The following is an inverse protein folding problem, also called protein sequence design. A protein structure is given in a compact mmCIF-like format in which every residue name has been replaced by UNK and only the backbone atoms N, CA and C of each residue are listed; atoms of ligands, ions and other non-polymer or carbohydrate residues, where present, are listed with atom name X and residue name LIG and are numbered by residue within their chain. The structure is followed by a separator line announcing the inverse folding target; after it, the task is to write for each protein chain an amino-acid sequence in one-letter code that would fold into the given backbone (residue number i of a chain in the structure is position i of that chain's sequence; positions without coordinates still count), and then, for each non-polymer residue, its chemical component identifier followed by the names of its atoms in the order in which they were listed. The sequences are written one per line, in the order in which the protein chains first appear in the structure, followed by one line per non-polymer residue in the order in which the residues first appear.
data_IF_137689742425
#
_entry.id   IF_137689742425
#
_cell.length_a   1.000
_cell.length_b   1.000
_cell.length_c   1.000
_cell.angle_alpha   90.00
_cell.angle_beta   90.00
_cell.angle_gamma   90.00
#
_symmetry.space_group_name_H-M   'P 1'
#
loop_
_entity.id
_entity.type
_entity.pdbx_description
1 polymer ?
#
# COMPACT_ATOMS: atom_id res chain seq x y z
N UNK A 1 54.52 22.13 -18.53
CA UNK A 1 53.04 20.59 -18.65
C UNK A 1 51.92 21.47 -17.91
N UNK A 2 51.56 22.24 -19.36
CA UNK A 2 50.23 22.95 -19.28
C UNK A 2 49.08 22.07 -18.64
N UNK A 3 48.40 22.08 -17.41
CA UNK A 3 47.06 21.38 -17.48
C UNK A 3 46.25 21.99 -18.13
N UNK A 4 45.02 21.79 -18.77
CA UNK A 4 44.15 22.25 -19.12
C UNK A 4 43.08 22.65 -18.20
N UNK A 5 43.03 23.73 -17.99
CA UNK A 5 42.07 24.32 -17.03
C UNK A 5 40.63 24.12 -16.98
N UNK A 6 40.39 23.22 -16.50
CA UNK A 6 38.66 22.90 -16.70
C UNK A 6 37.48 23.51 -16.12
N UNK A 7 36.58 23.79 -16.80
CA UNK A 7 35.60 24.29 -16.33
C UNK A 7 34.65 24.59 -15.56
N UNK A 8 34.39 25.28 -14.50
CA UNK A 8 34.00 24.75 -13.39
C UNK A 8 32.69 23.89 -13.04
N UNK A 9 32.20 23.65 -14.41
CA UNK A 9 30.68 22.82 -14.40
C UNK A 9 31.07 21.37 -14.34
N UNK A 10 32.36 21.28 -14.73
CA UNK A 10 33.02 19.87 -14.60
C UNK A 10 33.65 19.41 -13.87
N UNK A 11 33.78 20.28 -12.24
CA UNK A 11 34.40 19.93 -11.11
C UNK A 11 33.38 19.61 -10.05
N UNK A 12 32.14 20.04 -10.35
CA UNK A 12 31.43 19.80 -9.34
C UNK A 12 31.06 17.79 -9.01
N UNK A 13 30.72 17.99 -8.17
CA UNK A 13 30.78 16.20 -7.90
C UNK A 13 29.12 16.16 -7.94
N UNK A 14 29.07 15.58 -9.31
CA UNK A 14 27.54 15.42 -9.32
C UNK A 14 27.38 13.80 -8.15
N UNK A 15 26.25 14.07 -7.29
CA UNK A 15 26.72 13.05 -6.59
C UNK A 15 25.49 11.61 -7.31
N UNK A 16 26.45 10.76 -7.75
CA UNK A 16 26.53 10.21 -8.84
C UNK A 16 25.76 8.88 -8.13
N UNK A 17 24.16 8.88 -7.94
CA UNK A 17 23.10 7.50 -7.99
C UNK A 17 23.13 7.59 -6.47
N UNK A 18 24.38 6.63 -5.30
CA UNK A 18 23.83 6.81 -4.14
C UNK A 18 22.87 7.51 -3.23
N UNK A 19 23.30 8.66 -3.30
CA UNK A 19 22.67 9.85 -2.67
C UNK A 19 21.42 10.13 -3.07
N UNK A 20 20.65 9.52 -4.09
CA UNK A 20 19.41 10.03 -5.09
C UNK A 20 18.28 8.69 -4.59
N UNK A 21 19.36 7.55 -3.88
CA UNK A 21 17.86 6.59 -3.10
C UNK A 21 18.08 7.13 -2.34
N UNK A 22 18.89 7.60 -1.02
CA UNK A 22 18.61 8.26 -0.06
C UNK A 22 17.90 9.42 0.08
N UNK A 23 17.71 10.28 -0.87
CA UNK A 23 17.45 11.61 -1.22
C UNK A 23 15.61 10.97 -0.91
N UNK A 24 15.42 9.84 -2.05
CA UNK A 24 14.17 9.82 -2.57
C UNK A 24 13.34 8.67 -1.08
N UNK A 25 14.41 8.29 -0.24
CA UNK A 25 13.67 7.29 0.81
C UNK A 25 13.85 8.37 2.24
N UNK A 26 14.24 9.64 2.09
CA UNK A 26 13.95 10.50 2.82
C UNK A 26 12.45 11.17 2.34
N UNK A 27 12.64 11.46 1.47
CA UNK A 27 11.10 12.26 0.57
C UNK A 27 9.77 11.86 0.70
N UNK A 28 10.10 10.58 0.42
CA UNK A 28 8.86 9.03 1.05
C UNK A 28 8.83 9.64 2.81
N UNK A 29 9.60 9.08 3.46
CA UNK A 29 9.72 9.34 4.69
C UNK A 29 8.84 10.38 5.36
N UNK A 30 8.96 11.72 4.97
CA UNK A 30 8.66 13.09 4.86
C UNK A 30 7.31 13.19 4.32
N UNK A 31 7.07 12.67 3.09
CA UNK A 31 5.88 12.54 2.94
C UNK A 31 4.30 11.71 3.67
N UNK A 32 4.77 10.47 4.21
CA UNK A 32 4.23 9.37 4.88
C UNK A 32 4.03 10.44 6.87
N UNK A 33 5.14 11.39 6.96
CA UNK A 33 4.93 12.25 8.08
C UNK A 33 3.99 12.97 8.01
N UNK A 34 3.51 13.41 6.59
CA UNK A 34 2.05 13.97 6.55
C UNK A 34 0.83 13.25 6.51
N UNK A 35 0.67 12.23 6.27
CA UNK A 35 -0.50 11.55 6.24
C UNK A 35 -0.97 11.60 7.56
N UNK A 36 -2.50 12.05 7.75
CA UNK A 36 -2.97 11.80 9.18
C UNK A 36 -2.56 10.15 9.79
N UNK A 37 -2.68 10.35 11.37
CA UNK A 37 -2.36 9.81 11.99
C UNK A 37 -3.25 8.15 11.87
N UNK A 38 -4.37 8.34 11.60
CA UNK A 38 -5.44 7.75 11.64
C UNK A 38 -5.40 6.63 10.53
N UNK A 39 -4.85 7.50 9.64
CA UNK A 39 -4.45 6.76 8.23
C UNK A 39 -3.57 5.38 8.08
N UNK A 40 -2.11 6.03 8.90
CA UNK A 40 -1.41 5.41 9.16
C UNK A 40 -1.63 4.20 10.23
N UNK A 41 -2.88 4.33 10.90
CA UNK A 41 -3.31 3.34 11.87
C UNK A 41 -3.63 2.20 11.49
N UNK A 42 -4.88 2.65 10.40
CA UNK A 42 -5.37 1.51 9.39
C UNK A 42 -4.79 1.19 8.62
N UNK A 43 -4.39 1.88 7.94
CA UNK A 43 -2.89 0.94 6.72
C UNK A 43 -2.05 -0.04 7.22
N UNK A 44 -1.25 0.19 8.47
CA UNK A 44 -1.15 -1.02 9.49
C UNK A 44 -1.94 -2.54 9.43
N UNK A 45 -3.19 -2.13 9.98
CA UNK A 45 -3.76 -2.89 10.06
C UNK A 45 -4.44 -3.80 8.92
N UNK A 46 -4.65 -3.10 7.76
CA UNK A 46 -4.80 -3.80 6.51
C UNK A 46 -3.65 -4.20 5.96
N UNK A 47 -2.54 -3.60 6.00
CA UNK A 47 -1.75 -4.55 5.73
C UNK A 47 -1.57 -5.80 6.62
N UNK A 48 -1.56 -5.72 7.50
CA UNK A 48 -1.35 -7.03 8.77
C UNK A 48 -2.77 -7.84 8.50
N UNK A 49 -3.67 -7.66 7.88
CA UNK A 49 -4.65 -8.33 7.41
C UNK A 49 -4.60 -9.37 6.24
N UNK A 50 -3.81 -8.24 5.14
CA UNK A 50 -3.45 -8.73 3.87
C UNK A 50 -2.41 -9.86 4.08
N UNK A 51 -1.66 -9.66 4.60
CA UNK A 51 -0.40 -10.56 4.47
C UNK A 51 -0.83 -12.08 5.14
N UNK A 52 -1.92 -12.22 5.79
CA UNK A 52 -2.32 -13.48 6.03
C UNK A 52 -2.82 -14.17 4.83
N UNK A 53 -3.61 -13.56 4.06
CA UNK A 53 -4.30 -13.62 2.77
C UNK A 53 -3.43 -13.83 1.75
N UNK A 54 -2.15 -13.36 1.88
CA UNK A 54 -0.77 -13.14 1.10
C UNK A 54 -0.32 -14.54 0.73
N UNK A 55 -0.94 -15.42 -0.33
CA UNK A 55 -0.27 -16.80 -0.80
C UNK A 55 -0.51 -16.85 -2.16
N UNK A 56 0.10 -17.80 -3.15
CA UNK A 56 0.58 -18.39 -4.29
C UNK A 56 -0.63 -18.52 -4.50
N UNK A 57 -1.68 -18.15 -5.39
CA UNK A 57 -2.94 -18.70 -5.76
C UNK A 57 -4.33 -17.60 -4.96
N UNK A 58 -4.18 -17.20 -4.10
CA UNK A 58 -4.89 -16.21 -3.57
C UNK A 58 -5.82 -15.49 -4.34
N UNK A 59 -7.24 -15.60 -3.77
CA UNK A 59 -8.07 -14.61 -4.43
C UNK A 59 -7.97 -12.99 -5.06
N UNK A 60 -6.96 -12.48 -4.21
CA UNK A 60 -6.25 -10.81 -4.09
C UNK A 60 -5.34 -11.19 -6.03
N UNK A 61 -5.01 -12.67 -6.14
CA UNK A 61 -4.28 -12.20 -7.94
C UNK A 61 -5.29 -12.83 -8.84
N UNK A 62 -6.51 -12.93 -8.37
CA UNK A 62 -7.56 -13.54 -9.18
C UNK A 62 -7.42 -11.94 -11.01
N UNK A 63 -7.57 -12.71 -11.88
CA UNK A 63 -7.70 -11.63 -12.88
C UNK A 63 -8.81 -10.49 -12.95
N UNK A 64 -9.85 -11.06 -11.92
CA UNK A 64 -11.32 -10.10 -11.40
C UNK A 64 -11.61 -10.75 -10.11
N UNK A 65 -10.94 -10.10 -8.96
CA UNK A 65 -11.44 -10.37 -7.63
C UNK A 65 -13.37 -10.10 -7.79
N UNK A 66 -13.47 -10.61 -6.76
CA UNK A 66 -14.67 -10.49 -6.31
C UNK A 66 -15.28 -9.42 -5.74
N UNK A 67 -15.91 -8.41 -6.45
CA UNK A 67 -16.41 -7.11 -5.53
C UNK A 67 -17.01 -7.45 -4.45
N UNK A 68 -17.86 -8.62 -4.18
CA UNK A 68 -18.63 -9.04 -2.51
C UNK A 68 -17.42 -9.48 -1.47
N UNK A 69 -15.84 -10.14 -1.89
CA UNK A 69 -15.08 -10.27 -1.08
C UNK A 69 -14.60 -9.38 -0.55
N UNK A 70 -14.31 -8.47 -1.40
CA UNK A 70 -13.47 -7.02 -1.30
C UNK A 70 -14.47 -6.05 0.13
N UNK A 71 -15.78 -6.37 -0.15
CA UNK A 71 -16.51 -5.53 0.84
C UNK A 71 -16.53 -6.30 2.21
N UNK A 72 -16.58 -7.37 2.73
CA UNK A 72 -16.58 -8.39 3.42
C UNK A 72 -15.07 -8.17 4.32
N UNK A 73 -13.97 -7.90 3.79
CA UNK A 73 -12.49 -7.77 4.03
C UNK A 73 -12.64 -6.35 4.76
N UNK A 74 -13.26 -5.37 4.24
CA UNK A 74 -13.44 -3.97 4.80
C UNK A 74 -14.69 -4.38 5.97
N UNK A 75 -15.28 -5.26 5.97
CA UNK A 75 -16.12 -5.39 7.18
C UNK A 75 -15.31 -6.18 8.26
N UNK A 76 -14.49 -7.38 8.03
CA UNK A 76 -14.11 -7.98 9.04
C UNK A 76 -12.80 -6.91 10.03
N UNK A 77 -11.99 -5.97 8.86
CA UNK A 77 -11.56 -5.23 9.18
C UNK A 77 -11.82 -3.98 10.38
N UNK A 78 -12.90 -3.24 9.79
CA UNK A 78 -14.12 -1.99 10.60
C UNK A 78 -14.15 -3.82 12.22
N UNK A 79 -14.61 -4.50 12.13
CA UNK A 79 -15.15 -5.31 12.89
C UNK A 79 -13.36 -5.51 14.12
N UNK A 80 -12.34 -5.34 13.66
CA UNK A 80 -11.37 -5.45 14.37
C UNK A 80 -11.14 -4.05 14.74
N UNK A 81 -11.24 -2.91 14.12
CA UNK A 81 -11.22 -1.60 14.14
C UNK A 81 -11.77 -1.04 15.70
N UNK A 82 -13.53 -1.63 15.63
CA UNK A 82 -14.31 -1.38 16.92
C UNK A 82 -13.84 -2.35 18.00
N UNK A 83 -13.35 -3.14 18.07
CA UNK A 83 -12.53 -4.20 19.22
C UNK A 83 -11.61 -3.72 19.60
N UNK A 84 -10.39 -2.43 19.03
CA UNK A 84 -9.60 -1.65 19.30
C UNK A 84 -10.15 -0.73 19.78
N UNK A 85 -11.17 0.13 19.40
CA UNK A 85 -11.66 1.82 20.01
C UNK A 85 -12.39 1.02 21.17
N UNK A 86 -12.71 0.06 21.27
CA UNK A 86 -13.24 -0.70 22.23
C UNK A 86 -12.57 -0.80 23.40
N UNK A 87 -11.65 -1.35 23.25
CA UNK A 87 -10.30 -1.86 24.38
C UNK A 87 -9.66 -0.42 24.83
N UNK A 88 -9.42 0.48 23.82
CA UNK A 88 -8.68 1.88 24.18
C UNK A 88 -10.03 2.76 24.68
N UNK A 89 -11.09 2.45 25.23
CA UNK A 89 -11.91 3.51 25.02
C UNK A 89 -11.92 5.00 24.79
N UNK A 90 -11.96 4.62 23.24
CA UNK A 90 -12.47 5.76 22.55
C UNK A 90 -13.86 5.81 21.88
N UNK A 91 -14.56 7.14 22.19
CA UNK A 91 -15.47 7.64 22.21
C UNK A 91 -15.60 8.05 20.50
N UNK A 92 -16.09 7.66 19.61
CA UNK A 92 -15.85 7.37 17.85
C UNK A 92 -17.30 7.99 18.19
N UNK A 93 -17.80 9.10 17.51
CA UNK A 93 -19.09 9.08 16.50
C UNK A 93 -19.81 8.30 15.42
N UNK A 94 -20.99 8.28 15.36
CA UNK A 94 -21.57 7.25 14.61
C UNK A 94 -21.14 7.62 13.23
N UNK A 95 -21.10 8.82 13.08
CA UNK A 95 -20.83 9.95 11.52
C UNK A 95 -19.33 9.18 11.34
N UNK A 96 -18.11 9.10 12.35
CA UNK A 96 -16.89 9.00 12.03
C UNK A 96 -16.76 8.00 11.67
N UNK A 97 -17.69 6.67 12.28
CA UNK A 97 -17.36 5.53 11.73
C UNK A 97 -18.06 5.25 9.82
N UNK A 98 -18.88 6.03 9.84
CA UNK A 98 -18.63 6.07 8.26
C UNK A 98 -17.83 6.49 7.57
N UNK A 99 -17.05 7.38 7.82
CA UNK A 99 -15.69 8.02 6.84
C UNK A 99 -15.05 7.25 7.13
N UNK A 100 -14.94 5.98 8.28
CA UNK A 100 -13.59 5.79 8.59
C UNK A 100 -13.84 3.86 7.84
N UNK A 101 -14.96 3.69 7.46
CA UNK A 101 -15.43 2.89 6.56
C UNK A 101 -14.86 3.21 5.25
N UNK A 102 -15.43 3.89 4.53
CA UNK A 102 -14.89 4.77 3.21
C UNK A 102 -13.28 4.54 3.00
N UNK A 103 -12.69 5.17 4.03
CA UNK A 103 -11.31 5.48 4.27
C UNK A 103 -10.25 4.14 4.41
N UNK A 104 -11.26 3.26 4.74
CA UNK A 104 -11.14 1.73 4.77
C UNK A 104 -10.83 1.04 3.60
N UNK A 105 -12.14 1.36 3.21
CA UNK A 105 -12.57 1.08 1.70
C UNK A 105 -11.61 1.41 0.61
N UNK A 106 -10.91 2.81 0.88
CA UNK A 106 -10.46 3.27 -0.52
C UNK A 106 -8.41 2.69 -0.02
N UNK A 107 -8.04 2.65 1.31
CA UNK A 107 -7.04 2.36 1.26
C UNK A 107 -6.54 0.64 1.42
N UNK A 108 -7.69 -0.32 1.33
CA UNK A 108 -7.32 -1.95 1.21
C UNK A 108 -7.64 -1.84 -0.34
N UNK A 109 -8.47 -0.96 -1.22
CA UNK A 109 -7.98 -1.15 -2.96
C UNK A 109 -6.81 -0.44 -3.21
N UNK A 110 -6.35 0.09 -2.47
CA UNK A 110 -4.93 1.12 -2.93
C UNK A 110 -3.53 -0.25 -2.56
N UNK A 111 -3.91 -0.62 -1.52
CA UNK A 111 -2.97 -1.35 -0.54
C UNK A 111 -2.83 -2.85 -1.77
N UNK A 112 -3.93 -3.57 -2.39
CA UNK A 112 -4.39 -4.99 -3.14
C UNK A 112 -3.40 -3.93 -4.93
N UNK A 113 -4.32 -2.99 -4.90
CA UNK A 113 -3.61 -2.52 -6.05
C UNK A 113 -1.88 -2.60 -6.74
N UNK A 114 -1.86 -1.99 -4.90
CA UNK A 114 0.13 -1.80 -5.18
C UNK A 114 0.80 -3.24 -5.23
N UNK A 115 0.14 -4.49 -4.40
CA UNK A 115 0.18 -5.28 -5.04
C UNK A 115 0.51 -6.30 -5.94
N UNK A 116 -0.78 -6.25 -6.31
CA UNK A 116 -0.68 -6.48 -7.84
C UNK A 116 -0.29 -6.19 -8.81
N UNK A 117 0.17 -4.88 -8.64
CA UNK A 117 1.25 -4.13 -9.74
C UNK A 117 2.67 -4.44 -9.08
N UNK A 118 3.32 -4.69 -8.54
CA UNK A 118 4.64 -5.07 -7.81
C UNK A 118 4.52 -7.02 -7.97
N UNK A 119 3.51 -7.59 -8.24
CA UNK A 119 3.82 -8.90 -8.33
C UNK A 119 2.51 -9.61 -9.79
N UNK A 120 3.01 -8.54 -10.93
CA UNK A 120 1.82 -8.42 -12.09
C UNK A 120 2.73 -10.31 -12.79
N UNK A 121 3.56 -10.96 -12.29
CA UNK A 121 4.13 -11.72 -12.82
C UNK A 121 3.23 -13.37 -12.31
N UNK A 122 2.25 -13.07 -11.58
CA UNK A 122 1.40 -13.97 -10.70
C UNK A 122 0.26 -13.92 -10.52
N UNK A 123 -0.26 -13.26 -11.67
CA UNK A 123 -1.88 -13.21 -12.23
C UNK A 123 -2.25 -14.09 -13.12
N UNK A 124 -2.88 -15.26 -12.43
CA UNK A 124 -2.94 -16.50 -13.32
C UNK A 124 -4.12 -16.30 -14.25
N UNK A 125 -4.06 -16.29 -15.37
CA UNK A 125 -4.54 -16.25 -16.90
C UNK A 125 -5.90 -16.89 -16.82
N UNK A 126 -7.48 -16.87 -17.35
CA UNK A 126 -8.47 -17.51 -17.05
C UNK A 126 -8.10 -18.34 -18.09
N UNK A 127 -7.50 -19.00 -18.99
CA UNK A 127 -7.03 -19.82 -19.49
C UNK A 127 -7.64 -21.23 -18.76
N UNK A 128 -7.62 -21.45 -18.10
CA UNK A 128 -7.79 -22.79 -17.01
C UNK A 128 -9.54 -23.10 -17.23
N UNK A 129 -10.54 -22.07 -17.77
CA UNK A 129 -12.38 -22.55 -18.27
C UNK A 129 -11.92 -23.40 -19.71
N UNK A 130 -10.85 -23.61 -20.53
CA UNK A 130 -11.26 -24.12 -21.64
C UNK A 130 -10.88 -25.33 -21.90
N UNK A 131 -10.13 -25.96 -20.95
CA UNK A 131 -10.24 -27.55 -20.70
C UNK A 131 -11.51 -28.13 -19.95
N UNK A 132 -12.40 -27.96 -19.62
CA UNK A 132 -13.50 -28.87 -18.77
C UNK A 132 -15.01 -28.23 -19.47
N UNK A 133 -14.60 -28.13 -21.05
CA UNK A 133 -15.78 -28.03 -21.95
C UNK A 133 -15.15 -28.97 -23.03
#
# INVERSE_FOLDING_TARGET
MNKPILPFYMTYPLPIYAQEEDTMMRDLEYLQQMYPTEAKKYQKRIANVLDKIDYDGSLIYDEYPCKWQMYRLVENILAILRKEAQRNKEIISEEKWVWIEDMVQILLCHEIYRRRHNHHKTIKPVEVFGKYL
#
